data_IF_010572527296
#
_entry.id   IF_010572527296
#
_cell.length_a   1.000
_cell.length_b   1.000
_cell.length_c   1.000
_cell.angle_alpha   90.00
_cell.angle_beta   90.00
_cell.angle_gamma   90.00
#
_symmetry.space_group_name_H-M   'P 1'
#
loop_
_entity.id
_entity.type
_entity.pdbx_description
1 polymer ?
#
# COMPACT_ATOMS: atom_id res chain seq x y z
N UNK A 1 -17.50 -9.98 -0.65
CA UNK A 1 -17.16 -9.21 -1.05
C UNK A 1 -15.86 -9.56 -1.93
N UNK A 2 -15.65 -9.95 -3.02
CA UNK A 2 -14.85 -10.16 -3.80
C UNK A 2 -14.05 -8.73 -4.61
N UNK A 3 -12.60 -9.29 -4.36
CA UNK A 3 -11.81 -8.27 -5.51
C UNK A 3 -10.64 -8.81 -5.86
N UNK A 4 -11.01 -8.60 -7.21
CA UNK A 4 -9.56 -9.30 -8.39
C UNK A 4 -8.10 -8.54 -7.39
N UNK A 5 -7.23 -9.36 -7.52
CA UNK A 5 -5.69 -8.46 -7.58
C UNK A 5 -5.15 -7.06 -8.81
N UNK A 6 -6.14 -7.95 -9.77
CA UNK A 6 -5.26 -7.27 -10.73
C UNK A 6 -5.80 -5.44 -10.66
N UNK A 7 -6.90 -5.28 -10.20
CA UNK A 7 -7.30 -3.73 -9.95
C UNK A 7 -6.90 -3.21 -8.65
N UNK A 8 -6.22 -4.00 -8.30
CA UNK A 8 -5.10 -3.22 -7.26
C UNK A 8 -3.73 -3.47 -7.60
N UNK A 9 -3.13 -3.88 -7.83
CA UNK A 9 -1.72 -4.16 -8.93
C UNK A 9 -1.40 -3.55 -9.96
N UNK A 10 -2.78 -2.99 -10.87
CA UNK A 10 -2.46 -2.18 -12.10
C UNK A 10 -2.39 -0.60 -11.93
N UNK A 11 -3.21 -0.12 -10.44
CA UNK A 11 -2.73 1.17 -10.36
C UNK A 11 -1.53 1.28 -9.45
N UNK A 12 -1.24 0.04 -9.17
CA UNK A 12 0.39 0.10 -7.97
C UNK A 12 1.04 1.05 -9.19
N UNK A 13 1.31 -0.27 -10.01
CA UNK A 13 2.05 -0.12 -11.31
C UNK A 13 1.81 1.26 -11.80
N UNK A 14 0.99 1.69 -11.95
CA UNK A 14 0.56 3.39 -12.43
C UNK A 14 1.09 4.22 -11.53
N UNK A 15 1.31 4.09 -10.44
CA UNK A 15 1.43 5.36 -9.48
C UNK A 15 3.43 5.26 -9.20
N UNK A 16 3.88 3.83 -9.17
CA UNK A 16 4.81 3.38 -9.15
C UNK A 16 5.67 3.68 -10.23
N UNK A 17 5.78 3.20 -11.35
CA UNK A 17 6.33 3.30 -12.75
C UNK A 17 7.65 2.94 -12.69
N UNK A 18 7.92 2.05 -12.13
CA UNK A 18 9.19 1.82 -11.57
C UNK A 18 10.03 0.77 -12.65
N UNK A 19 11.03 1.61 -13.48
CA UNK A 19 11.44 0.62 -14.82
C UNK A 19 12.23 -0.47 -14.66
N UNK A 20 13.11 -0.85 -13.04
CA UNK A 20 13.39 -1.87 -12.57
C UNK A 20 12.11 -3.11 -13.05
N UNK A 21 10.97 -2.84 -12.75
CA UNK A 21 10.45 -3.94 -11.73
C UNK A 21 9.61 -4.12 -13.09
N UNK A 22 9.42 -3.11 -13.84
CA UNK A 22 8.80 -3.52 -15.55
C UNK A 22 9.22 -4.26 -15.95
N UNK A 23 10.77 -4.12 -15.97
CA UNK A 23 11.88 -5.14 -16.77
C UNK A 23 11.46 -6.68 -16.76
N UNK A 24 11.33 -7.01 -15.53
CA UNK A 24 10.86 -8.21 -15.23
C UNK A 24 9.71 -8.78 -15.98
N UNK A 25 10.09 -10.23 -15.67
CA UNK A 25 8.91 -11.58 -16.67
C UNK A 25 7.75 -10.74 -15.54
N UNK A 26 6.71 -11.44 -16.46
CA UNK A 26 5.01 -11.28 -15.59
C UNK A 26 5.25 -11.83 -14.39
N UNK A 27 5.59 -13.15 -14.63
CA UNK A 27 5.38 -14.41 -13.25
C UNK A 27 6.11 -13.33 -12.14
N UNK A 28 7.45 -12.82 -11.99
CA UNK A 28 8.15 -12.81 -11.31
C UNK A 28 7.99 -11.04 -10.54
N UNK A 29 7.16 -10.73 -11.89
CA UNK A 29 6.87 -9.07 -11.28
C UNK A 29 5.11 -9.10 -10.20
N UNK A 30 4.41 -10.27 -10.56
CA UNK A 30 3.14 -10.78 -9.74
C UNK A 30 3.52 -11.39 -8.11
N UNK A 31 4.90 -12.35 -8.29
CA UNK A 31 5.33 -12.89 -7.31
C UNK A 31 5.67 -11.77 -6.20
N UNK A 32 6.51 -10.60 -6.61
CA UNK A 32 6.56 -9.43 -5.82
C UNK A 32 5.33 -8.69 -5.30
N UNK A 33 4.70 -8.61 -5.99
CA UNK A 33 3.40 -7.82 -5.59
C UNK A 33 2.48 -8.72 -4.84
N UNK A 34 2.25 -10.25 -5.13
CA UNK A 34 1.30 -10.93 -4.11
C UNK A 34 2.08 -11.05 -2.51
N UNK A 35 3.74 -11.12 -2.66
CA UNK A 35 4.05 -10.73 -1.24
C UNK A 35 3.89 -9.56 -0.88
N UNK A 36 4.17 -8.49 -1.49
CA UNK A 36 3.81 -6.89 -0.47
C UNK A 36 2.63 -6.80 -0.51
N UNK A 37 1.37 -7.56 -1.28
CA UNK A 37 -0.08 -7.88 -0.26
C UNK A 37 -0.23 -8.43 0.47
N UNK A 38 0.69 -9.50 0.31
CA UNK A 38 0.72 -10.21 2.17
C UNK A 38 1.44 -9.94 3.41
N UNK A 39 2.12 -8.76 3.22
CA UNK A 39 2.87 -7.83 4.10
C UNK A 39 2.02 -7.04 4.38
N UNK A 40 1.38 -6.61 3.74
CA UNK A 40 0.41 -5.26 3.93
C UNK A 40 -0.49 -5.72 4.76
N UNK A 41 -1.10 -6.89 4.55
CA UNK A 41 -1.66 -7.30 5.60
C UNK A 41 -1.80 -8.03 6.47
N UNK A 42 -0.23 -7.77 7.06
CA UNK A 42 0.53 -7.84 8.45
C UNK A 42 0.28 -6.58 9.08
N UNK A 43 -0.30 -5.47 8.65
CA UNK A 43 0.00 -4.26 9.26
C UNK A 43 -1.13 -3.76 10.24
N UNK A 44 -0.66 -3.67 11.84
CA UNK A 44 -2.20 -3.64 12.74
C UNK A 44 -2.98 -2.87 12.65
N UNK A 45 -2.47 -1.57 12.05
CA UNK A 45 -4.19 -0.74 11.60
C UNK A 45 -4.65 -1.17 10.42
N UNK A 46 -4.49 -1.53 9.20
CA UNK A 46 -5.09 -2.20 8.00
C UNK A 46 -5.60 -3.50 8.70
N UNK A 47 -4.92 -4.56 9.45
CA UNK A 47 -5.98 -5.41 9.93
C UNK A 47 -7.28 -5.28 10.79
N UNK A 48 -6.79 -4.17 11.61
CA UNK A 48 -8.07 -3.45 12.61
C UNK A 48 -9.23 -3.20 11.59
N UNK A 49 -9.73 -2.97 10.56
CA UNK A 49 -10.38 -2.45 10.10
C UNK A 49 -11.47 -3.55 9.09
N UNK A 50 -10.68 -4.88 9.25
CA UNK A 50 -11.52 -5.81 8.74
C UNK A 50 -12.01 -6.88 10.19
N UNK A 51 -13.11 -7.25 9.55
CA UNK A 51 -14.01 -8.61 10.37
C UNK A 51 -13.38 -9.52 9.51
N UNK A 52 -13.16 -9.99 8.53
CA UNK A 52 -12.76 -10.63 8.00
C UNK A 52 -11.60 -10.70 6.68
N UNK A 53 -10.48 -11.00 6.63
CA UNK A 53 -9.73 -10.74 5.06
C UNK A 53 -9.31 -12.02 4.99
N UNK A 54 -9.14 -12.62 3.67
CA UNK A 54 -8.51 -13.45 2.86
C UNK A 54 -8.09 -12.88 1.77
N UNK A 55 -6.66 -14.23 1.26
CA UNK A 55 -6.08 -13.67 0.35
C UNK A 55 -6.24 -15.04 -0.16
N UNK A 56 -6.34 -14.91 -1.60
CA UNK A 56 -6.50 -15.80 -2.25
C UNK A 56 -5.51 -16.07 -3.90
N UNK A 57 -4.40 -16.43 -3.71
CA UNK A 57 -3.37 -16.57 -4.46
C UNK A 57 -3.89 -17.19 -6.02
N UNK A 58 -4.33 -18.14 -5.31
CA UNK A 58 -4.87 -19.15 -6.96
C UNK A 58 -5.60 -18.41 -7.76
N UNK A 59 -6.67 -17.78 -7.18
CA UNK A 59 -7.76 -17.51 -8.28
C UNK A 59 -7.12 -15.87 -8.20
N UNK A 60 -6.68 -15.31 -7.28
CA UNK A 60 -6.06 -14.09 -7.77
C UNK A 60 -7.23 -12.73 -7.55
N UNK A 61 -7.73 -13.71 -5.50
CA UNK A 61 -9.02 -12.73 -5.25
C UNK A 61 -8.99 -12.73 -3.77
N UNK A 62 -9.33 -11.23 -3.24
CA UNK A 62 -9.14 -10.66 -1.89
C UNK A 62 -10.89 -10.91 -1.70
N UNK A 63 -11.28 -11.76 -0.34
CA UNK A 63 -12.34 -11.47 -0.34
C UNK A 63 -12.38 -11.10 1.57
N UNK A 64 -13.42 -9.89 2.02
CA UNK A 64 -13.32 -9.10 3.24
C UNK A 64 -14.86 -9.14 3.56
N UNK A 65 -14.35 -9.02 4.58
CA UNK A 65 -15.89 -8.13 5.56
C UNK A 65 -15.35 -6.99 6.44
N UNK A 66 -15.52 -6.18 6.50
CA UNK A 66 -15.33 -4.51 7.66
C UNK A 66 -15.88 -5.08 8.68
N UNK A 67 -15.19 -4.31 9.54
CA UNK A 67 -15.66 -4.18 11.06
C UNK A 67 -17.01 -3.20 10.86
N UNK A 68 -16.46 -2.17 10.56
CA UNK A 68 -17.78 -1.26 10.13
C UNK A 68 -17.76 -1.31 8.85
N UNK A 69 -19.15 -1.71 8.49
CA UNK A 69 -19.82 -1.88 6.92
C UNK A 69 -20.45 -0.29 6.72
N UNK A 70 -20.05 -0.10 5.46
CA UNK A 70 -20.70 1.36 4.60
C UNK A 70 -22.39 0.72 4.53
N UNK A 71 -23.07 0.76 4.79
CA UNK A 71 -24.53 0.61 4.69
C UNK A 71 -25.55 0.59 3.44
N UNK A 72 -25.21 -0.47 3.30
CA UNK A 72 -26.11 -0.67 1.59
C UNK A 72 -25.88 -0.15 0.60
N UNK A 73 -26.14 0.61 -0.76
CA UNK A 73 -25.96 0.56 -1.73
C UNK A 73 -24.79 1.34 -2.48
N UNK A 74 -23.55 0.91 -1.20
CA UNK A 74 -22.58 1.23 -1.73
C UNK A 74 -21.31 0.62 -1.67
N UNK A 75 -21.53 -0.65 -2.45
CA UNK A 75 -20.66 -1.70 -2.69
C UNK A 75 -19.37 -0.90 -2.95
N UNK A 76 -19.47 -0.43 -4.40
CA UNK A 76 -18.62 0.18 -4.76
C UNK A 76 -17.69 1.05 -4.51
N UNK A 77 -18.37 1.94 -3.55
CA UNK A 77 -17.92 3.09 -2.84
C UNK A 77 -16.98 2.18 -1.89
N UNK A 78 -17.24 0.89 -1.17
CA UNK A 78 -16.11 -0.07 -0.27
C UNK A 78 -15.24 -0.77 -0.97
N UNK A 79 -15.16 -1.16 -2.03
CA UNK A 79 -14.54 -1.87 -3.21
C UNK A 79 -13.18 -0.93 -3.10
N UNK A 80 -13.94 0.62 -4.10
CA UNK A 80 -12.59 1.70 -4.18
C UNK A 80 -12.07 2.17 -2.87
N UNK A 81 -12.63 2.15 -1.86
CA UNK A 81 -11.51 2.22 -0.72
C UNK A 81 -10.75 1.23 -0.41
N UNK A 82 -11.31 -0.10 -0.54
CA UNK A 82 -10.09 -1.41 -0.51
C UNK A 82 -9.19 -1.23 -1.17
N UNK A 83 -9.57 -0.70 -2.79
CA UNK A 83 -8.42 -0.63 -3.72
C UNK A 83 -7.10 0.74 -3.65
N UNK A 84 -7.94 1.35 -2.77
CA UNK A 84 -7.08 2.92 -2.30
C UNK A 84 -6.39 2.82 -1.35
N UNK A 85 -6.45 1.93 -0.03
CA UNK A 85 -6.08 1.42 1.27
C UNK A 85 -4.98 0.41 0.92
N UNK A 86 -5.04 -0.74 -0.28
CA UNK A 86 -4.10 -1.34 -0.45
C UNK A 86 -2.92 -0.98 -1.23
N UNK A 87 -3.86 0.09 -2.38
CA UNK A 87 -2.42 0.64 -3.04
C UNK A 87 -1.55 1.69 -2.35
N UNK A 88 -2.00 2.68 -1.72
CA UNK A 88 -0.89 3.21 -0.80
C UNK A 88 -0.15 2.00 -0.13
N UNK A 89 -0.58 1.40 0.50
CA UNK A 89 0.06 0.80 1.48
C UNK A 89 1.20 -0.26 0.72
N UNK A 90 0.84 -0.78 -0.31
CA UNK A 90 1.96 -1.43 -1.16
C UNK A 90 2.81 -0.28 -1.42
N UNK A 91 2.30 0.87 -1.59
CA UNK A 91 3.69 1.87 -2.40
C UNK A 91 4.26 2.05 -1.38
N UNK A 92 4.17 2.11 -0.09
CA UNK A 92 4.61 2.37 1.22
C UNK A 92 5.63 1.13 1.35
N UNK A 93 5.39 0.06 0.82
CA UNK A 93 5.98 -1.38 1.28
C UNK A 93 7.44 -1.33 -0.26
N UNK A 94 6.57 -0.79 -1.38
CA UNK A 94 7.63 -0.59 -2.27
C UNK A 94 9.01 0.96 -2.15
N UNK A 95 8.35 1.74 -1.33
CA UNK A 95 9.18 3.11 -1.29
C UNK A 95 10.28 2.43 -0.02
N UNK A 96 9.88 1.74 0.88
CA UNK A 96 10.60 1.66 2.23
C UNK A 96 12.07 1.08 1.87
N UNK A 97 12.02 -0.03 1.00
CA UNK A 97 13.62 -1.06 0.80
C UNK A 97 14.41 0.65 0.08
N UNK A 98 14.02 1.29 -0.61
CA UNK A 98 14.65 2.42 -1.47
C UNK A 98 15.58 3.43 -1.10
N UNK A 99 14.32 3.91 0.65
CA UNK A 99 14.92 4.67 1.39
C UNK A 99 16.38 4.26 2.38
N UNK A 100 15.83 2.76 2.50
CA UNK A 100 17.16 2.28 3.50
C UNK A 100 18.00 1.81 2.37
N UNK A 101 18.15 1.65 1.45
CA UNK A 101 19.51 1.51 0.48
C UNK A 101 19.92 2.50 0.58
N UNK A 102 18.99 3.71 -0.39
CA UNK A 102 19.80 4.81 -0.46
C UNK A 102 20.91 5.80 0.91
N UNK A 103 20.07 5.40 2.03
CA UNK A 103 20.70 5.72 2.99
C UNK A 103 22.12 5.13 2.89
N UNK A 104 22.04 3.69 3.11
CA UNK A 104 23.05 2.78 3.07
C UNK A 104 24.71 3.14 2.26
N UNK A 105 23.80 3.50 1.14
CA UNK A 105 24.94 3.88 -0.38
C UNK A 105 25.46 5.15 -0.15
N UNK A 106 24.65 6.27 0.81
CA UNK A 106 24.76 7.86 0.79
C UNK A 106 25.97 7.88 1.57
N UNK A 107 26.20 6.58 2.77
CA UNK A 107 27.06 6.53 3.64
C UNK A 107 28.93 6.11 3.01
N UNK A 108 28.65 5.74 1.96
CA UNK A 108 29.65 5.16 1.16
C UNK A 108 30.66 6.55 0.19
N UNK A 109 29.79 7.44 -0.38
CA UNK A 109 29.69 8.23 -1.43
C UNK A 109 30.26 9.36 -1.10
N UNK A 110 31.27 10.66 -1.31
CA UNK A 110 31.45 11.97 -1.04
C UNK A 110 31.17 12.62 -2.14
N UNK A 111 31.65 13.82 -1.94
CA UNK A 111 31.51 14.93 -2.98
C UNK A 111 30.14 15.50 -2.86
N UNK A 112 30.13 15.99 -4.80
CA UNK A 112 28.78 16.06 -5.40
C UNK A 112 28.10 15.01 -5.34
N UNK A 113 27.95 13.53 -5.70
CA UNK A 113 27.00 12.88 -6.03
C UNK A 113 26.23 12.29 -4.63
N UNK A 114 27.13 12.97 -3.85
CA UNK A 114 26.57 12.81 -2.25
C UNK A 114 25.20 14.02 -2.08
N UNK A 115 25.59 14.89 -2.68
CA UNK A 115 24.91 15.64 -2.19
C UNK A 115 23.21 15.65 -3.29
N UNK A 116 23.63 15.26 -4.81
CA UNK A 116 22.44 14.67 -5.44
C UNK A 116 21.61 13.67 -4.81
N UNK A 117 22.57 12.75 -4.20
CA UNK A 117 22.03 11.53 -3.76
C UNK A 117 21.19 11.77 -2.69
N UNK A 118 21.43 12.73 -1.31
CA UNK A 118 20.98 13.65 -0.17
C UNK A 118 19.74 14.12 -0.38
N UNK A 119 19.74 14.91 -1.85
CA UNK A 119 18.17 15.50 -1.98
C UNK A 119 17.71 14.56 -2.91
N UNK A 120 17.89 13.60 -3.49
CA UNK A 120 16.46 12.46 -3.84
C UNK A 120 16.63 11.80 -2.63
N UNK A 121 17.01 11.47 -1.66
CA UNK A 121 16.94 10.67 -0.42
C UNK A 121 16.11 10.99 0.29
N UNK A 122 16.30 12.92 0.70
CA UNK A 122 15.35 13.77 1.27
C UNK A 122 13.80 13.63 0.82
N UNK A 123 13.72 13.72 -0.51
CA UNK A 123 12.40 13.62 -1.23
C UNK A 123 11.39 12.42 -1.25
N UNK A 124 12.79 11.75 -1.35
CA UNK A 124 12.06 9.90 -1.05
C UNK A 124 11.50 9.75 0.19
N UNK A 125 11.83 10.33 1.44
CA UNK A 125 11.42 10.40 2.89
C UNK A 125 10.13 11.19 2.87
N UNK A 126 10.51 12.24 2.62
CA UNK A 126 9.29 13.32 2.25
C UNK A 126 7.98 12.54 1.93
N UNK A 127 8.25 12.19 0.75
CA UNK A 127 7.40 11.41 0.28
C UNK A 127 6.70 10.01 0.98
N UNK A 128 7.81 8.86 1.67
CA UNK A 128 7.19 8.19 2.75
C UNK A 128 6.98 8.41 3.71
N UNK A 129 7.20 9.18 4.43
CA UNK A 129 6.78 9.75 5.84
C UNK A 129 4.97 10.73 5.46
N UNK A 130 4.75 11.42 4.18
CA UNK A 130 3.07 11.73 3.27
C UNK A 130 2.71 10.80 3.47
N UNK A 131 3.17 9.70 2.59
CA UNK A 131 2.46 8.04 2.44
C UNK A 131 1.87 7.59 3.66
N UNK A 132 3.02 7.24 4.77
CA UNK A 132 2.62 7.09 5.87
C UNK A 132 1.49 7.49 7.04
N UNK A 133 1.53 9.09 6.76
CA UNK A 133 0.63 9.74 7.39
C UNK A 133 -0.85 9.74 6.53
N UNK A 134 -0.84 9.59 5.64
CA UNK A 134 -2.42 9.32 4.63
C UNK A 134 -2.79 8.21 5.14
N UNK A 135 -2.27 7.25 4.70
CA UNK A 135 -2.21 5.50 5.94
C UNK A 135 -2.90 5.32 6.71
N UNK A 136 -2.34 6.05 8.19
CA UNK A 136 -3.12 6.51 9.29
C UNK A 136 -3.82 7.34 9.10
N UNK A 137 -4.09 8.30 8.37
CA UNK A 137 -5.30 9.23 8.56
C UNK A 137 -6.52 8.10 7.76
N UNK A 138 -6.37 7.82 6.70
CA UNK A 138 -7.40 7.00 6.12
C UNK A 138 -7.56 5.57 7.13
N UNK A 139 -7.29 4.97 8.13
CA UNK A 139 -7.48 3.89 8.63
C UNK A 139 -8.29 4.79 9.72
N UNK A 140 -7.68 5.82 10.34
CA UNK A 140 -8.40 6.57 11.53
C UNK A 140 -9.93 7.19 10.91
N UNK A 141 -9.87 7.70 9.72
CA UNK A 141 -10.97 8.57 9.12
C UNK A 141 -12.03 7.28 9.09
N UNK A 142 -11.99 6.16 8.60
CA UNK A 142 -12.73 5.07 8.07
C UNK A 142 -13.36 4.69 9.97
N UNK A 143 -12.33 4.08 10.46
CA UNK A 143 -12.59 3.73 12.19
C UNK A 143 -13.73 4.81 12.62
N UNK A 144 -13.37 6.11 12.38
CA UNK A 144 -13.81 7.11 13.39
C UNK A 144 -15.56 7.36 12.28
N UNK A 145 -15.64 7.62 11.26
CA UNK A 145 -17.06 7.44 10.73
C UNK A 145 -17.88 6.96 11.32
N UNK A 146 -16.97 5.67 10.49
CA UNK A 146 -18.01 4.15 10.86
C UNK A 146 -17.95 3.50 11.89
N UNK A 147 -17.78 4.10 13.42
CA UNK A 147 -18.01 3.32 14.27
C UNK A 147 -19.01 3.73 14.98
N UNK A 148 -19.70 2.19 15.34
CA UNK A 148 -20.94 2.31 16.21
C UNK A 148 -21.31 3.20 17.52
N UNK A 149 -19.96 3.17 18.08
CA UNK A 149 -19.88 4.06 19.00
C UNK A 149 -19.98 5.85 18.93
N UNK A 150 -20.24 6.26 18.00
CA UNK A 150 -20.11 7.25 17.79
C UNK A 150 -21.45 7.75 16.42
N UNK A 151 -22.40 6.90 16.34
CA UNK A 151 -23.90 6.51 15.46
C UNK A 151 -24.28 7.15 16.38
N UNK A 152 -24.21 6.86 17.72
CA UNK A 152 -25.31 7.56 18.77
C UNK A 152 -25.54 8.46 19.18
#
# INVERSE_FOLDING_TARGET
MALSYEKIFSRVRNKTNDPKELALDEEDLLEIYKERLHSVIGNVRIRRLFLTITLDDESEEITWELNNTISGEESDVEEEFIIELFTLAMIIEWLQPKVDDITYIGMAIGGKEEKILNNAHKLNIDRLSSLKIQLAKMCRDHGYLYNDYLQE
#
